data_IF_250999452658
#
_entry.id   IF_250999452658
#
_cell.length_a   1.000
_cell.length_b   1.000
_cell.length_c   1.000
_cell.angle_alpha   90.00
_cell.angle_beta   90.00
_cell.angle_gamma   90.00
#
_symmetry.space_group_name_H-M   'P 1'
#
loop_
_entity.id
_entity.type
_entity.pdbx_description
1 polymer ?
#
# COMPACT_ATOMS: atom_id res chain seq x y z
N UNK A 1 28.85 8.20 25.35
CA UNK A 1 30.12 9.00 25.73
C UNK A 1 30.00 10.63 25.31
N UNK A 2 30.78 11.13 26.77
CA UNK A 2 30.96 12.81 26.83
C UNK A 2 31.54 13.33 25.52
N UNK A 3 30.40 14.41 25.48
CA UNK A 3 30.55 15.33 24.36
C UNK A 3 29.61 15.23 22.90
N UNK A 4 28.64 14.25 22.75
CA UNK A 4 28.16 14.04 21.56
C UNK A 4 26.86 14.62 22.07
N UNK A 5 26.53 15.64 21.02
CA UNK A 5 25.19 16.01 21.50
C UNK A 5 23.79 14.91 20.94
N UNK A 6 22.73 15.09 21.36
CA UNK A 6 21.26 14.51 21.23
C UNK A 6 21.18 14.56 19.80
N UNK A 7 20.70 13.31 19.14
CA UNK A 7 20.15 13.38 17.89
C UNK A 7 18.91 14.11 17.95
N UNK A 8 18.47 14.97 17.14
CA UNK A 8 17.35 15.46 17.01
C UNK A 8 16.78 14.75 15.66
N UNK A 9 15.53 14.42 15.82
CA UNK A 9 14.17 13.68 14.82
C UNK A 9 13.93 14.69 13.83
N UNK A 10 13.87 14.57 12.55
CA UNK A 10 13.83 15.60 12.00
C UNK A 10 11.93 15.64 12.02
N UNK A 11 11.87 17.66 11.82
CA UNK A 11 10.11 17.60 12.18
C UNK A 11 8.89 17.45 10.83
N UNK A 12 10.55 17.65 9.77
CA UNK A 12 10.17 17.51 8.27
C UNK A 12 10.20 16.74 8.00
N UNK A 13 9.75 15.97 6.50
CA UNK A 13 9.98 15.17 5.89
C UNK A 13 11.56 14.86 4.59
N UNK A 14 12.25 14.51 5.01
CA UNK A 14 13.85 14.72 3.98
C UNK A 14 12.72 14.79 2.33
N UNK A 15 12.00 14.05 2.10
CA UNK A 15 11.52 13.66 0.50
C UNK A 15 10.51 14.48 0.22
N UNK A 16 9.49 15.15 0.75
CA UNK A 16 8.72 15.71 0.65
C UNK A 16 7.95 16.98 1.35
N UNK A 17 9.32 17.23 2.67
CA UNK A 17 8.85 18.68 3.38
C UNK A 17 7.51 18.57 3.56
N UNK A 18 6.42 18.03 3.72
CA UNK A 18 5.54 17.52 4.78
C UNK A 18 5.66 17.32 6.50
N UNK A 19 5.12 17.71 7.15
CA UNK A 19 5.46 17.77 9.14
C UNK A 19 5.73 16.21 8.88
N UNK A 20 6.51 15.64 9.85
CA UNK A 20 6.65 14.64 10.39
C UNK A 20 6.12 14.48 11.79
N UNK A 21 4.98 14.28 11.97
CA UNK A 21 4.19 14.03 13.64
C UNK A 21 4.72 12.57 13.85
N UNK A 22 4.73 13.26 15.01
CA UNK A 22 4.51 11.59 16.58
C UNK A 22 3.37 11.83 16.83
N UNK A 23 2.38 10.20 16.61
CA UNK A 23 1.09 10.84 17.50
C UNK A 23 1.19 10.42 19.13
N UNK A 24 0.32 10.78 19.97
CA UNK A 24 0.41 10.17 21.10
C UNK A 24 0.06 9.01 21.84
N UNK A 25 0.61 8.73 22.33
CA UNK A 25 1.16 6.88 22.33
C UNK A 25 2.09 6.38 21.52
N UNK A 26 2.50 6.98 20.45
CA UNK A 26 3.53 6.33 19.20
C UNK A 26 5.15 6.52 20.01
N UNK A 27 5.74 5.60 19.60
CA UNK A 27 7.41 5.90 19.67
C UNK A 27 7.68 6.84 18.05
N UNK A 28 7.01 6.25 17.18
CA UNK A 28 7.41 6.91 15.78
C UNK A 28 7.22 8.33 14.98
N UNK A 29 7.70 9.11 14.88
CA UNK A 29 7.45 10.07 13.67
C UNK A 29 7.30 9.84 12.62
N UNK A 30 5.96 9.92 11.74
CA UNK A 30 5.73 9.76 10.46
C UNK A 30 5.32 10.63 9.88
N UNK A 31 5.59 10.93 8.74
CA UNK A 31 5.50 12.08 7.51
C UNK A 31 3.68 11.65 7.01
N UNK A 32 3.62 13.27 7.14
CA UNK A 32 1.78 13.31 6.99
C UNK A 32 1.91 13.56 5.59
N UNK A 33 2.59 13.55 4.45
CA UNK A 33 2.50 14.18 3.13
C UNK A 33 1.59 12.50 2.49
N UNK A 34 1.64 11.28 2.86
CA UNK A 34 0.85 10.20 2.44
C UNK A 34 1.01 9.96 1.02
N UNK A 35 0.20 10.00 -0.15
CA UNK A 35 0.13 9.96 -1.25
C UNK A 35 1.10 10.87 -1.94
N UNK A 36 1.76 12.16 -1.65
CA UNK A 36 2.06 13.22 -1.99
C UNK A 36 3.74 13.04 -2.21
N UNK A 37 3.75 12.02 -1.31
CA UNK A 37 5.34 11.95 -0.67
C UNK A 37 5.80 10.61 -1.50
N UNK A 38 6.61 11.00 -2.44
CA UNK A 38 7.57 10.38 -3.18
C UNK A 38 8.53 9.00 -2.53
N UNK A 39 9.01 8.93 -1.28
CA UNK A 39 8.84 7.68 -0.37
C UNK A 39 8.19 7.00 -0.19
N UNK A 40 7.15 7.13 0.54
CA UNK A 40 5.40 6.68 0.37
C UNK A 40 5.15 5.75 -0.10
N UNK A 41 4.84 6.92 -1.95
CA UNK A 41 4.15 6.27 -2.88
C UNK A 41 4.81 5.21 -3.26
N UNK A 42 6.47 5.22 -3.36
CA UNK A 42 7.22 4.30 -4.06
C UNK A 42 7.00 3.00 -2.91
N UNK A 43 7.01 3.29 -1.76
CA UNK A 43 6.99 2.01 -0.59
C UNK A 43 5.86 1.05 -1.06
N UNK A 44 4.39 1.90 -1.00
CA UNK A 44 3.17 1.32 -1.63
C UNK A 44 3.39 0.46 -2.57
N UNK A 45 3.55 0.99 -3.81
CA UNK A 45 3.83 0.32 -4.64
C UNK A 45 4.27 -0.93 -4.96
N UNK A 46 5.75 -1.02 -4.07
CA UNK A 46 6.83 -2.20 -3.79
C UNK A 46 5.61 -3.03 -3.05
N UNK A 47 4.98 -2.32 -1.88
CA UNK A 47 4.11 -3.24 -0.84
C UNK A 47 2.71 -4.33 -1.66
N UNK A 48 2.21 -3.09 -2.70
CA UNK A 48 0.92 -3.57 -3.78
C UNK A 48 1.14 -4.87 -4.82
N UNK A 49 2.58 -4.64 -4.92
CA UNK A 49 3.14 -5.66 -5.77
C UNK A 49 4.08 -6.88 -5.78
N UNK A 50 3.87 -6.74 -4.04
CA UNK A 50 4.81 -7.72 -3.39
C UNK A 50 3.87 -9.56 -2.95
N UNK A 51 4.61 -10.38 -2.94
CA UNK A 51 4.19 -12.14 -3.00
C UNK A 51 2.68 -11.87 -1.95
N UNK A 52 2.44 -11.21 -1.04
CA UNK A 52 1.31 -11.16 0.19
C UNK A 52 0.54 -10.16 -0.99
N UNK A 53 0.79 -9.28 -1.66
CA UNK A 53 -0.01 -8.45 -2.06
C UNK A 53 -0.33 -9.33 -3.62
N UNK A 54 -0.59 -8.42 -4.59
CA UNK A 54 -0.73 -8.86 -6.20
C UNK A 54 0.05 -9.99 -6.72
N UNK A 55 1.59 -10.16 -5.92
CA UNK A 55 2.37 -11.16 -5.88
C UNK A 55 2.65 -10.96 -7.86
N UNK A 56 3.41 -10.09 -8.63
CA UNK A 56 3.67 -9.75 -9.82
C UNK A 56 4.76 -10.42 -10.17
N UNK A 57 5.01 -11.11 -10.80
CA UNK A 57 6.12 -11.70 -10.80
C UNK A 57 7.05 -10.74 -11.87
N UNK A 58 8.63 -10.67 -11.73
CA UNK A 58 9.07 -9.72 -12.34
C UNK A 58 9.12 -8.21 -12.35
N UNK A 59 8.01 -7.66 -11.11
CA UNK A 59 7.93 -6.62 -11.10
C UNK A 59 8.52 -6.57 -9.69
N UNK A 60 10.09 -6.35 -9.57
CA UNK A 60 10.52 -6.18 -7.88
C UNK A 60 11.59 -4.90 -7.56
N UNK A 61 11.48 -4.62 -6.69
CA UNK A 61 11.89 -3.34 -6.06
C UNK A 61 12.49 -2.73 -6.84
N UNK A 62 13.51 -3.40 -7.64
CA UNK A 62 14.53 -2.00 -8.33
C UNK A 62 13.52 -1.49 -9.77
N UNK A 63 12.65 -2.35 -10.61
CA UNK A 63 11.85 -2.02 -11.39
C UNK A 63 10.69 -1.40 -10.87
N UNK A 64 10.21 -1.20 -9.76
CA UNK A 64 9.28 -0.10 -9.36
C UNK A 64 9.91 1.29 -9.12
N UNK A 65 10.86 1.09 -8.78
CA UNK A 65 11.90 2.34 -8.66
C UNK A 65 11.89 3.23 -9.81
N UNK A 66 12.40 2.32 -11.19
CA UNK A 66 13.19 2.71 -12.28
C UNK A 66 11.63 3.34 -12.97
N UNK A 67 10.41 2.50 -13.04
CA UNK A 67 9.57 2.78 -13.43
C UNK A 67 9.03 4.48 -12.64
N UNK A 68 8.63 4.23 -11.51
CA UNK A 68 8.37 5.76 -10.99
C UNK A 68 9.32 6.78 -11.09
N UNK A 69 10.54 6.71 -11.40
CA UNK A 69 11.67 7.79 -11.87
C UNK A 69 11.07 8.06 -13.41
N UNK A 70 10.81 7.25 -14.07
CA UNK A 70 10.65 7.02 -15.07
C UNK A 70 9.21 8.02 -15.65
N UNK A 71 8.67 7.94 -14.67
CA UNK A 71 6.90 8.53 -14.62
C UNK A 71 5.97 7.43 -15.19
N UNK A 72 6.62 6.15 -15.43
CA UNK A 72 5.68 4.85 -15.85
C UNK A 72 4.40 4.61 -15.32
N UNK A 73 4.69 4.55 -14.42
CA UNK A 73 3.89 4.44 -12.59
C UNK A 73 4.28 5.55 -11.69
N UNK A 74 2.63 5.92 -10.99
CA UNK A 74 2.59 6.91 -9.97
C UNK A 74 1.45 6.24 -9.20
N UNK A 75 0.80 5.25 -9.61
CA UNK A 75 0.01 4.58 -8.66
C UNK A 75 -0.52 3.13 -8.95
N UNK A 76 -1.05 2.59 -7.90
CA UNK A 76 -1.14 0.86 -8.03
C UNK A 76 -1.86 0.95 -9.72
N UNK A 77 -3.07 1.68 -10.17
CA UNK A 77 -3.60 1.33 -11.16
C UNK A 77 -2.65 1.61 -12.82
N UNK A 78 -1.76 2.37 -12.41
CA UNK A 78 -0.87 2.71 -13.66
C UNK A 78 -0.26 1.18 -14.05
N UNK A 79 0.21 0.72 -12.84
CA UNK A 79 0.53 -1.12 -13.54
C UNK A 79 -0.24 -1.94 -14.06
N UNK A 80 -1.57 -1.94 -14.14
CA UNK A 80 -2.76 -2.50 -15.12
C UNK A 80 -2.27 -1.89 -16.43
N UNK A 81 -1.72 -0.90 -16.95
CA UNK A 81 -1.72 -0.06 -17.67
C UNK A 81 -0.41 -0.08 -18.61
N UNK A 82 0.47 -0.95 -18.18
CA UNK A 82 1.83 -0.83 -18.39
C UNK A 82 1.78 -1.93 -20.00
N UNK A 83 2.20 -1.83 -20.81
CA UNK A 83 2.28 -2.69 -22.15
C UNK A 83 3.90 -2.81 -22.78
N UNK A 84 3.52 -3.56 -23.78
CA UNK A 84 5.02 -4.38 -24.23
C UNK A 84 5.98 -2.73 -24.79
N UNK A 85 5.50 -2.03 -24.89
CA UNK A 85 6.25 -0.98 -26.22
C UNK A 85 6.70 -0.33 -25.15
N UNK A 86 6.48 0.34 -23.74
CA UNK A 86 6.64 0.65 -23.12
C UNK A 86 7.70 1.17 -22.45
N UNK A 87 8.01 -0.63 -22.31
CA UNK A 87 9.10 -1.32 -21.49
C UNK A 87 10.45 -1.68 -22.19
N UNK A 88 9.83 -2.20 -23.43
CA UNK A 88 11.04 -2.89 -24.24
C UNK A 88 11.48 -1.67 -24.90
N UNK A 89 12.97 -2.04 -24.75
CA UNK A 89 14.54 -1.20 -25.16
C UNK A 89 14.63 -0.17 -24.06
N UNK A 90 13.64 -0.10 -22.90
CA UNK A 90 14.69 0.35 -21.60
C UNK A 90 15.64 -0.57 -20.98
N UNK A 91 16.96 0.71 -20.86
CA UNK A 91 17.42 -0.35 -19.67
C UNK A 91 17.56 -1.73 -18.98
N UNK A 92 17.93 -2.99 -19.50
CA UNK A 92 17.72 -4.16 -18.69
C UNK A 92 16.19 -5.06 -18.87
N UNK A 93 15.72 -4.12 -20.22
CA UNK A 93 14.58 -4.88 -20.98
C UNK A 93 14.50 -5.16 -22.26
N UNK A 94 14.47 -6.76 -22.64
CA UNK A 94 14.14 -6.79 -23.93
C UNK A 94 13.12 -6.87 -24.26
N UNK A 95 12.74 -7.66 -25.74
CA UNK A 95 11.56 -7.97 -25.71
C UNK A 95 10.41 -9.34 -24.81
N UNK A 96 11.17 -10.44 -24.68
CA UNK A 96 10.87 -11.09 -24.06
C UNK A 96 10.79 -10.78 -22.17
N UNK A 97 11.53 -9.91 -21.88
CA UNK A 97 11.27 -9.91 -20.73
C UNK A 97 9.73 -9.25 -20.15
N UNK A 98 9.81 -8.08 -20.86
CA UNK A 98 8.59 -7.20 -21.10
C UNK A 98 7.55 -7.90 -21.50
N UNK A 99 7.16 -8.64 -22.23
CA UNK A 99 6.07 -9.48 -22.88
C UNK A 99 5.96 -10.67 -21.39
N UNK A 100 6.75 -10.98 -20.99
CA UNK A 100 6.80 -11.75 -19.55
C UNK A 100 6.24 -10.94 -18.74
N UNK A 101 6.77 -9.74 -18.24
CA UNK A 101 6.08 -8.67 -17.24
C UNK A 101 4.63 -8.64 -17.07
N UNK A 102 4.34 -7.91 -18.80
CA UNK A 102 2.50 -7.74 -19.04
C UNK A 102 1.93 -9.19 -18.64
N UNK A 103 2.23 -10.56 -19.38
CA UNK A 103 1.76 -11.31 -18.99
C UNK A 103 1.65 -11.84 -17.43
N UNK A 104 2.38 -11.40 -16.67
CA UNK A 104 2.84 -11.55 -15.11
C UNK A 104 1.58 -10.69 -14.80
N UNK A 105 1.09 -9.35 -15.00
CA UNK A 105 0.55 -8.18 -14.71
C UNK A 105 -1.25 -8.98 -15.10
N UNK A 106 -1.49 -9.33 -16.58
CA UNK A 106 -2.69 -9.49 -16.75
C UNK A 106 -3.02 -10.67 -16.11
N UNK A 107 -2.22 -12.00 -15.55
CA UNK A 107 -2.71 -13.19 -15.19
C UNK A 107 -3.51 -12.82 -13.26
N UNK A 108 -2.63 -11.16 -12.86
CA UNK A 108 -3.09 -11.13 -11.63
C UNK A 108 -4.69 -9.83 -11.54
N UNK A 109 -5.16 -9.70 -12.46
CA UNK A 109 -6.38 -8.95 -12.46
C UNK A 109 -7.32 -9.51 -11.78
N UNK A 110 -7.25 -11.04 -11.66
CA UNK A 110 -8.24 -11.50 -10.28
C UNK A 110 -7.32 -12.30 -9.08
N UNK A 111 -7.97 -11.66 -8.08
CA UNK A 111 -6.87 -12.08 -7.35
C UNK A 111 -8.35 -12.14 -5.92
N UNK A 112 -7.75 -13.04 -4.53
CA UNK A 112 -9.06 -12.93 -3.50
C UNK A 112 -8.85 -11.30 -2.84
N UNK A 113 -9.99 -11.69 -2.14
CA UNK A 113 -10.37 -10.19 -1.39
C UNK A 113 -9.30 -9.77 -0.21
N UNK A 114 -8.94 -11.26 0.57
CA UNK A 114 -7.83 -10.70 1.44
C UNK A 114 -6.30 -10.29 0.90
N UNK A 115 -6.36 -10.86 0.12
CA UNK A 115 -5.32 -10.27 -0.84
C UNK A 115 -4.95 -8.68 -1.39
N UNK A 116 -6.15 -8.90 -1.98
CA UNK A 116 -6.58 -7.36 -2.18
C UNK A 116 -7.09 -6.35 -0.98
N UNK A 117 -7.36 -6.57 -0.29
CA UNK A 117 -7.39 -5.67 1.15
C UNK A 117 -5.97 -5.50 1.77
N UNK A 118 -5.31 -6.55 1.31
CA UNK A 118 -3.82 -6.25 2.04
C UNK A 118 -2.45 -5.75 1.51
N UNK A 119 -2.98 -5.57 0.05
CA UNK A 119 -2.41 -4.80 -0.99
C UNK A 119 -2.66 -3.18 -0.65
N UNK A 120 -3.90 -2.93 -0.51
CA UNK A 120 -3.28 -1.21 -0.15
C UNK A 120 -3.27 -0.86 0.90
N UNK A 121 -2.31 -1.50 1.69
CA UNK A 121 -1.59 -1.11 2.85
C UNK A 121 -1.57 -0.38 3.53
N UNK A 122 -3.37 -0.40 4.35
CA UNK A 122 -3.78 0.16 5.52
C UNK A 122 -3.16 0.17 6.25
N UNK A 123 -3.03 0.96 7.28
CA UNK A 123 -2.02 0.47 8.83
C UNK A 123 -2.63 -0.13 9.44
N UNK A 124 -1.72 -0.67 10.05
CA UNK A 124 -2.48 -1.84 11.05
C UNK A 124 -2.97 -2.74 10.33
N UNK A 125 -3.51 -3.10 8.64
CA UNK A 125 -3.96 -4.17 8.43
C UNK A 125 -3.08 -4.85 7.41
N UNK A 126 -2.71 -6.00 8.13
CA UNK A 126 -1.83 -6.83 8.17
C UNK A 126 -2.86 -8.23 7.48
N UNK A 127 -1.77 -9.30 6.61
CA UNK A 127 -2.80 -10.45 6.55
C UNK A 127 -3.53 -10.95 7.15
N UNK A 128 -3.22 -10.94 8.68
CA UNK A 128 -4.39 -12.33 9.34
C UNK A 128 -5.74 -11.00 9.77
N UNK A 129 -5.57 -9.48 9.42
CA UNK A 129 -6.23 -8.25 9.49
C UNK A 129 -7.35 -8.45 8.53
N UNK A 130 -6.89 -8.93 6.80
CA UNK A 130 -7.35 -8.96 5.37
C UNK A 130 -7.83 -9.52 5.41
N UNK A 131 -7.50 -11.38 6.29
CA UNK A 131 -8.51 -12.16 5.97
C UNK A 131 -9.56 -12.42 6.71
N UNK A 132 -9.51 -11.41 8.35
CA UNK A 132 -10.39 -11.26 8.99
C UNK A 132 -11.74 -10.67 8.10
N UNK A 133 -11.08 -9.38 7.70
CA UNK A 133 -12.10 -8.74 6.99
C UNK A 133 -12.46 -9.72 5.70
N UNK A 134 -12.27 -9.98 4.78
CA UNK A 134 -12.50 -10.76 3.31
C UNK A 134 -13.00 -11.95 3.94
N UNK A 135 -13.00 -12.72 5.47
CA UNK A 135 -14.25 -13.35 5.40
C UNK A 135 -15.17 -12.87 6.07
N UNK A 136 -15.47 -11.74 6.80
CA UNK A 136 -16.52 -11.08 7.13
C UNK A 136 -17.36 -10.77 6.52
N UNK A 137 -16.98 -9.67 5.01
CA UNK A 137 -17.81 -9.10 4.19
C UNK A 137 -17.85 -10.18 3.03
N UNK A 138 -17.16 -10.92 2.56
CA UNK A 138 -17.45 -12.04 1.44
C UNK A 138 -16.85 -11.50 0.46
N UNK A 139 -17.16 -10.09 -0.12
CA UNK A 139 -17.29 -9.74 -1.07
C UNK A 139 -16.70 -8.51 -1.26
N UNK A 140 -15.92 -7.67 -2.04
CA UNK A 140 -15.41 -6.38 -2.39
C UNK A 140 -16.37 -5.20 -2.09
N UNK A 141 -17.61 -5.63 -2.45
CA UNK A 141 -18.51 -4.80 -2.71
C UNK A 141 -19.15 -4.61 -1.18
N UNK A 142 -19.23 -5.61 -0.71
CA UNK A 142 -19.88 -5.91 0.59
C UNK A 142 -19.39 -4.99 1.46
N UNK A 143 -17.73 -5.05 1.98
CA UNK A 143 -16.49 -4.51 2.18
C UNK A 143 -16.49 -2.89 1.85
N UNK A 144 -16.40 -2.43 0.78
CA UNK A 144 -16.72 -1.04 0.42
C UNK A 144 -18.01 -0.13 1.12
N UNK A 145 -19.30 -0.97 1.11
CA UNK A 145 -20.06 -0.43 1.51
C UNK A 145 -20.00 -0.57 3.03
N UNK A 146 -19.51 -1.04 3.57
CA UNK A 146 -19.83 -1.42 5.03
C UNK A 146 -18.23 -0.58 5.61
N UNK A 147 -16.88 -0.22 5.06
CA UNK A 147 -16.33 1.07 5.01
C UNK A 147 -16.94 2.38 4.94
N UNK A 148 -17.39 2.84 3.66
CA UNK A 148 -17.87 3.90 3.77
C UNK A 148 -18.70 4.42 4.60
N UNK A 149 -19.62 3.64 5.19
CA UNK A 149 -20.67 3.58 6.55
C UNK A 149 -20.28 3.84 7.75
N UNK A 150 -18.56 3.25 7.60
CA UNK A 150 -18.31 2.83 8.91
C UNK A 150 -17.19 4.16 9.42
N UNK A 151 -17.52 5.38 7.98
CA UNK A 151 -16.47 6.57 8.28
C UNK A 151 -17.68 7.37 9.85
N UNK A 152 -18.68 7.02 9.94
CA UNK A 152 -19.25 7.45 10.73
C UNK A 152 -19.26 6.56 12.50
N UNK A 153 -18.44 6.43 13.72
CA UNK A 153 -18.00 6.20 14.49
C UNK A 153 -19.61 5.48 15.23
N UNK A 154 -20.81 6.41 15.18
CA UNK A 154 -22.02 6.17 15.34
C UNK A 154 -22.97 5.06 14.30
N UNK A 155 -22.38 4.40 13.58
CA UNK A 155 -23.03 3.74 12.55
C UNK A 155 -23.03 2.04 13.08
N UNK A 156 -23.92 1.52 12.64
CA UNK A 156 -23.64 -0.04 13.00
C UNK A 156 -22.55 -0.62 12.51
N UNK A 157 -22.37 0.00 11.45
CA UNK A 157 -20.85 -0.53 10.55
C UNK A 157 -19.59 -0.45 11.56
N UNK A 158 -19.72 0.76 12.12
CA UNK A 158 -18.22 0.81 12.86
C UNK A 158 -18.47 0.02 14.10
N UNK A 159 -19.45 -0.27 14.76
CA UNK A 159 -19.64 -0.86 15.79
C UNK A 159 -19.85 -2.68 15.43
N UNK A 160 -20.16 -2.82 14.09
CA UNK A 160 -19.85 -4.09 13.83
C UNK A 160 -18.27 -4.52 13.60
N UNK A 161 -17.71 -3.67 13.01
CA UNK A 161 -16.09 -3.68 13.46
C UNK A 161 -15.33 -3.72 14.26
N UNK A 162 -15.83 -3.03 15.60
CA UNK A 162 -15.33 -3.26 16.27
C UNK A 162 -15.09 -4.72 17.52
N UNK A 163 -16.65 -5.41 17.06
CA UNK A 163 -16.90 -6.32 17.41
C UNK A 163 -16.36 -7.79 16.69
N UNK A 164 -15.60 -7.23 15.52
CA UNK A 164 -14.98 -8.47 14.72
C UNK A 164 -13.55 -8.91 15.93
N UNK A 165 -14.08 -10.11 16.45
CA UNK A 165 -12.88 -10.70 17.42
C UNK A 165 -11.08 -10.42 16.14
N UNK A 166 -10.12 -10.12 16.90
CA UNK A 166 -8.80 -9.38 16.68
C UNK A 166 -9.38 -7.98 16.05
N UNK A 167 -10.03 -7.09 15.50
CA UNK A 167 -10.19 -5.84 15.18
C UNK A 167 -10.57 -4.98 16.14
N UNK A 168 -9.17 -4.22 16.56
CA UNK A 168 -9.86 -3.25 17.58
C UNK A 168 -9.96 -1.52 17.09
N UNK A 169 -10.25 -0.78 18.15
CA UNK A 169 -10.40 0.65 18.02
C UNK A 169 -9.70 0.49 16.88
N UNK A 170 -8.33 0.92 17.33
CA UNK A 170 -7.02 1.39 16.20
C UNK A 170 -6.96 1.13 15.16
N UNK A 171 -7.38 -0.23 14.67
CA UNK A 171 -7.71 -0.78 13.53
C UNK A 171 -8.60 0.02 12.79
N UNK A 172 -10.26 -0.16 13.64
CA UNK A 172 -11.05 0.23 12.98
C UNK A 172 -11.36 1.90 12.57
N UNK A 173 -10.45 2.75 13.31
CA UNK A 173 -9.98 3.87 12.84
C UNK A 173 -9.00 4.26 11.47
N UNK A 174 -8.25 3.14 10.99
CA UNK A 174 -7.30 3.22 10.12
C UNK A 174 -8.20 2.50 8.80
N UNK A 175 -8.76 2.10 9.28
CA UNK A 175 -10.14 1.23 8.21
C UNK A 175 -11.13 2.35 7.15
#
# INVERSE_FOLDING_TARGET
>A
PIGTEPYEFPTYCPACNSKAIRLDGEVVRRCTGGLICPAQAVERLKHFVSRNGFDIEGLGTKHIVDFWNDGLIKEPSDIFKIDENKISGKDGWGIQSAKNLVNAISSKTNISLDRFIYSLGIRRVGQSIARLLATNYVTLNNWQKAMAAAQNPDSEEYLELLNIDGIGSSVTADL
#
